data_IF_395639918872
#
_entry.id   IF_395639918872
#
_cell.length_a   1.000
_cell.length_b   1.000
_cell.length_c   1.000
_cell.angle_alpha   90.00
_cell.angle_beta   90.00
_cell.angle_gamma   90.00
#
_symmetry.space_group_name_H-M   'P 1'
#
loop_
_entity.id
_entity.type
_entity.pdbx_description
1 polymer ?
#
# COMPACT_ATOMS: atom_id res chain seq x y z
N UNK A 1 -10.36 -3.65 -8.84
CA UNK A 1 -11.23 -3.07 -8.40
C UNK A 1 -10.84 -3.22 -7.33
N UNK A 2 -10.61 -2.14 -6.49
CA UNK A 2 -10.12 -1.58 -4.85
C UNK A 2 -10.99 -2.30 -3.80
N UNK A 3 -11.04 -3.40 -3.65
CA UNK A 3 -11.95 -4.43 -2.37
C UNK A 3 -12.05 -3.08 -1.02
N UNK A 4 -12.82 -2.98 -1.01
CA UNK A 4 -12.50 -1.87 0.60
C UNK A 4 -13.22 -3.21 1.89
N UNK A 5 -12.78 -3.32 3.06
CA UNK A 5 -12.40 -3.84 4.03
C UNK A 5 -12.75 -3.24 5.41
N UNK A 6 -14.14 -2.41 5.19
CA UNK A 6 -13.71 -1.28 6.67
C UNK A 6 -13.84 -2.19 8.24
N UNK A 7 -14.03 -3.26 8.56
CA UNK A 7 -13.51 -3.78 9.43
C UNK A 7 -12.52 -3.81 9.76
N UNK A 8 -11.80 -4.92 8.69
CA UNK A 8 -10.17 -4.77 9.17
C UNK A 8 -9.73 -3.56 9.10
N UNK A 9 -9.86 -2.70 8.38
CA UNK A 9 -9.30 -1.30 8.54
C UNK A 9 -9.41 -0.81 9.88
N UNK A 10 -11.02 -0.50 10.91
CA UNK A 10 -11.23 -0.18 11.97
C UNK A 10 -10.35 -0.68 13.14
N UNK A 11 -10.12 -2.50 12.69
CA UNK A 11 -9.22 -2.91 14.13
C UNK A 11 -7.94 -2.94 13.73
N UNK A 12 -7.14 -2.54 12.54
CA UNK A 12 -5.91 -2.30 12.50
C UNK A 12 -5.42 -0.74 13.23
N UNK A 13 -6.77 -0.05 12.76
CA UNK A 13 -5.90 1.11 13.16
C UNK A 13 -6.85 1.51 14.77
N UNK A 14 -7.45 0.70 15.46
CA UNK A 14 -7.57 1.15 16.18
C UNK A 14 -6.80 0.38 17.66
N UNK A 15 -6.08 -0.66 16.88
CA UNK A 15 -4.51 -1.61 17.46
C UNK A 15 -3.36 -0.49 17.30
N UNK A 16 -3.60 0.34 16.38
CA UNK A 16 -2.31 1.77 16.55
C UNK A 16 -2.62 2.41 17.46
N UNK A 17 -3.84 2.94 17.27
CA UNK A 17 -4.18 3.85 18.39
C UNK A 17 -3.72 3.57 19.71
N UNK A 18 -3.77 2.75 20.04
CA UNK A 18 -3.61 1.70 21.47
C UNK A 18 -2.22 2.08 21.56
N UNK A 19 -1.45 1.48 21.07
CA UNK A 19 0.26 1.93 20.66
C UNK A 19 0.47 3.47 20.71
N UNK A 20 0.14 4.30 19.75
CA UNK A 20 0.55 5.32 19.24
C UNK A 20 -0.39 6.27 19.12
N UNK A 21 -1.41 7.13 19.23
CA UNK A 21 -2.70 8.13 18.81
C UNK A 21 -1.86 8.60 17.88
N UNK A 22 -0.39 9.38 17.88
CA UNK A 22 0.13 10.27 16.87
C UNK A 22 0.04 9.85 15.61
N UNK A 23 0.97 8.29 15.84
CA UNK A 23 1.21 7.43 14.64
C UNK A 23 0.13 7.54 13.96
N UNK A 24 -1.45 6.76 14.61
CA UNK A 24 -2.58 6.00 14.18
C UNK A 24 -2.68 7.52 13.61
N UNK A 25 -2.90 8.99 13.99
CA UNK A 25 -3.60 10.04 13.11
C UNK A 25 -2.73 10.49 11.41
N UNK A 26 -1.64 10.10 11.90
CA UNK A 26 -0.24 10.04 10.50
C UNK A 26 -0.95 9.23 9.30
N UNK A 27 -0.87 8.12 10.14
CA UNK A 27 -1.08 7.03 9.10
C UNK A 27 -2.60 7.30 8.23
N UNK A 28 -3.46 7.06 9.27
CA UNK A 28 -5.00 7.39 8.91
C UNK A 28 -4.83 8.87 8.01
N UNK A 29 -4.49 9.72 8.17
CA UNK A 29 -4.39 10.77 6.97
C UNK A 29 -3.53 10.59 5.82
N UNK A 30 -2.79 9.85 5.76
CA UNK A 30 -1.72 9.40 4.62
C UNK A 30 -2.49 7.82 3.79
N UNK A 31 -3.32 7.39 4.67
CA UNK A 31 -4.12 6.47 4.22
C UNK A 31 -4.57 6.61 3.02
N UNK A 32 -5.68 8.10 3.69
CA UNK A 32 -6.51 9.30 2.81
C UNK A 32 -6.06 9.40 1.51
N UNK A 33 -5.08 10.14 2.00
CA UNK A 33 -4.32 10.66 0.74
C UNK A 33 -4.21 9.26 -0.31
N UNK A 34 -3.54 8.43 0.33
CA UNK A 34 -3.05 7.38 -0.99
C UNK A 34 -4.31 6.53 -1.05
N UNK A 35 -6.11 6.96 -1.27
CA UNK A 35 -6.95 6.36 -0.80
C UNK A 35 -6.80 6.51 -2.93
N UNK A 36 -7.23 5.12 -4.08
CA UNK A 36 -7.04 4.95 -5.15
C UNK A 36 -7.65 3.60 -5.77
N UNK A 37 -8.38 3.48 -6.74
CA UNK A 37 -8.54 2.85 -7.82
C UNK A 37 -7.66 1.97 -8.72
N UNK A 38 -7.14 0.58 -8.25
CA UNK A 38 -6.41 0.22 -9.60
C UNK A 38 -6.75 -1.58 -9.75
N UNK A 39 -5.87 -2.03 -10.24
CA UNK A 39 -4.36 -1.75 -11.00
C UNK A 39 -4.45 -0.81 -12.09
N UNK A 40 -3.33 0.20 -11.64
CA UNK A 40 -2.92 0.93 -12.80
C UNK A 40 -1.23 0.73 -13.34
N UNK A 41 -0.57 1.87 -13.69
CA UNK A 41 0.52 1.57 -14.38
C UNK A 41 1.04 1.37 -15.44
N UNK A 42 2.17 0.87 -16.36
CA UNK A 42 2.92 1.08 -17.19
C UNK A 42 3.94 -0.25 -17.65
N UNK A 43 3.40 -0.66 -18.92
CA UNK A 43 4.27 -1.99 -19.46
C UNK A 43 5.54 -1.27 -20.18
N UNK A 44 6.55 -2.29 -20.03
CA UNK A 44 7.75 -1.76 -21.26
C UNK A 44 6.47 -1.68 -22.46
N UNK A 45 7.29 -1.07 -23.81
CA UNK A 45 6.86 -1.03 -25.08
C UNK A 45 6.57 -2.72 -25.51
N UNK A 46 5.56 -3.07 -26.21
CA UNK A 46 5.03 -4.12 -26.88
C UNK A 46 3.57 -3.98 -26.41
N UNK A 47 3.10 -4.99 -26.59
CA UNK A 47 1.33 -5.15 -26.90
C UNK A 47 0.99 -5.04 -25.71
N UNK A 48 1.07 -5.15 -24.40
CA UNK A 48 0.99 -4.79 -23.16
C UNK A 48 0.45 -3.32 -22.96
N UNK A 49 1.49 -2.72 -23.35
CA UNK A 49 1.37 -0.97 -23.14
C UNK A 49 -0.30 -0.52 -23.63
N UNK A 50 -0.95 -1.14 -24.63
CA UNK A 50 -2.38 -1.17 -24.82
C UNK A 50 -2.98 -1.40 -23.51
N UNK A 51 -2.28 -1.78 -22.15
CA UNK A 51 -3.67 -1.78 -21.17
C UNK A 51 -3.13 -0.42 -20.15
N UNK A 52 -2.36 0.51 -20.49
CA UNK A 52 -0.99 1.15 -19.78
C UNK A 52 -2.42 1.82 -19.28
N UNK A 53 -2.46 2.65 -17.75
CA UNK A 53 -3.89 2.86 -17.16
C UNK A 53 -2.39 4.40 -16.37
N UNK A 54 -2.77 5.47 -16.18
CA UNK A 54 -2.50 6.77 -15.51
C UNK A 54 -2.97 6.44 -14.32
N UNK A 55 -2.57 6.79 -12.87
CA UNK A 55 -3.00 7.12 -11.86
C UNK A 55 -2.10 8.06 -10.91
N UNK A 56 -2.54 7.53 -9.56
CA UNK A 56 -2.14 8.30 -8.64
C UNK A 56 -0.23 7.80 -8.26
N UNK A 57 0.39 8.74 -8.49
CA UNK A 57 2.15 7.99 -8.40
C UNK A 57 2.38 9.21 -6.43
N UNK A 58 1.87 7.61 -5.32
CA UNK A 58 1.28 8.41 -4.40
C UNK A 58 3.04 8.72 -3.65
N UNK A 59 3.17 9.84 -2.48
CA UNK A 59 4.81 9.85 -2.15
C UNK A 59 4.02 10.48 -0.73
N UNK A 60 4.21 10.15 0.45
CA UNK A 60 3.96 10.36 1.65
C UNK A 60 4.27 11.73 1.95
N UNK A 61 3.34 13.07 2.32
CA UNK A 61 2.77 14.15 2.96
C UNK A 61 4.23 14.84 3.72
N UNK A 62 4.77 16.01 3.68
CA UNK A 62 5.59 17.01 4.08
C UNK A 62 5.63 16.50 5.84
N UNK A 63 4.27 17.00 6.22
CA UNK A 63 4.07 16.53 7.96
C UNK A 63 3.59 15.36 7.88
N UNK A 64 3.48 14.09 7.10
CA UNK A 64 3.54 12.69 7.33
C UNK A 64 4.87 12.59 7.42
N UNK A 65 5.56 12.53 6.39
CA UNK A 65 7.21 12.23 6.52
C UNK A 65 7.96 12.79 7.70
N UNK A 66 7.56 13.74 8.55
CA UNK A 66 7.99 14.15 9.81
C UNK A 66 7.31 13.66 11.09
N UNK A 67 6.14 12.70 10.73
CA UNK A 67 5.39 11.97 11.91
C UNK A 67 5.76 10.81 11.54
N UNK A 68 6.23 9.98 10.72
CA UNK A 68 6.98 8.47 10.41
C UNK A 68 7.93 8.59 10.11
N UNK A 69 8.74 9.20 10.11
CA UNK A 69 10.03 9.14 9.78
C UNK A 69 10.09 8.36 8.44
N UNK A 70 11.81 8.21 7.84
CA UNK A 70 11.53 7.92 6.50
C UNK A 70 11.83 6.47 6.35
N UNK A 71 12.12 5.54 7.17
CA UNK A 71 11.69 4.41 6.98
C UNK A 71 10.14 3.61 6.83
N UNK A 72 9.37 4.75 7.95
CA UNK A 72 7.72 3.88 7.58
C UNK A 72 7.25 4.65 6.27
N UNK A 73 7.39 5.94 6.22
CA UNK A 73 7.22 6.85 4.78
C UNK A 73 7.69 5.55 3.43
N UNK A 74 8.91 5.54 3.64
CA UNK A 74 9.07 4.56 2.47
C UNK A 74 8.29 3.32 2.37
N UNK A 75 7.94 2.57 3.54
CA UNK A 75 7.47 1.48 3.09
C UNK A 75 5.86 2.11 3.14
N UNK A 76 5.15 2.67 3.22
CA UNK A 76 4.23 3.25 2.57
C UNK A 76 4.04 3.47 1.39
N UNK A 77 4.84 4.35 0.60
CA UNK A 77 4.99 4.60 -0.91
C UNK A 77 5.34 2.78 -1.49
N UNK A 78 5.94 2.30 -0.54
CA UNK A 78 6.00 0.98 -1.70
C UNK A 78 4.92 0.09 -1.41
N UNK A 79 3.92 0.28 -0.49
CA UNK A 79 2.59 -0.60 0.04
C UNK A 79 1.89 -0.21 -1.11
N UNK A 80 1.72 1.50 -1.03
CA UNK A 80 0.64 1.90 -2.55
C UNK A 80 0.92 1.19 -4.32
N UNK A 81 2.51 1.50 -4.05
CA UNK A 81 2.87 0.67 -5.21
C UNK A 81 2.45 -0.81 -5.72
N UNK A 82 2.61 -1.53 -4.75
CA UNK A 82 2.31 -2.75 -5.32
C UNK A 82 0.94 -3.09 -5.00
N UNK A 83 -0.02 -2.39 -4.35
CA UNK A 83 -1.69 -2.52 -4.37
C UNK A 83 -1.90 -1.64 -5.71
N UNK A 84 -1.88 -0.65 -6.05
CA UNK A 84 -2.31 0.12 -7.17
C UNK A 84 -1.57 0.11 -8.35
N UNK A 85 -0.16 -0.06 -8.01
CA UNK A 85 0.77 0.29 -9.38
C UNK A 85 1.77 -1.15 -9.52
N UNK A 86 1.58 -2.56 -9.42
CA UNK A 86 2.52 -3.14 -9.44
C UNK A 86 3.06 -3.69 -10.95
N UNK A 87 2.34 -2.60 -11.60
CA UNK A 87 3.37 -2.84 -13.17
C UNK A 87 4.36 -2.14 -13.36
N UNK A 88 4.48 -0.64 -11.88
CA UNK A 88 5.49 0.06 -12.15
C UNK A 88 6.44 -0.48 -10.72
N UNK A 89 6.71 -1.37 -10.49
CA UNK A 89 7.93 -2.06 -9.60
C UNK A 89 8.70 -2.33 -10.31
N UNK A 90 9.75 -1.51 -9.61
CA UNK A 90 11.16 -1.38 -11.01
C UNK A 90 12.24 -1.37 -9.43
N UNK A 91 13.79 -1.68 -10.13
CA UNK A 91 14.92 -1.53 -8.99
C UNK A 91 15.30 -0.16 -8.13
N UNK A 92 15.20 0.92 -8.71
CA UNK A 92 15.04 2.28 -8.08
C UNK A 92 13.58 2.21 -6.90
N UNK A 93 12.36 2.04 -7.18
CA UNK A 93 11.52 1.33 -6.07
C UNK A 93 11.67 0.91 -4.58
N UNK A 94 12.74 0.01 -5.54
CA UNK A 94 13.54 -0.90 -4.51
C UNK A 94 14.57 -0.37 -3.29
N UNK A 95 15.43 0.42 -4.34
CA UNK A 95 16.14 1.53 -3.61
C UNK A 95 16.08 2.39 -3.26
N UNK A 96 15.02 2.59 -3.31
CA UNK A 96 14.32 3.97 -2.27
C UNK A 96 13.93 3.33 -0.48
N UNK A 97 14.07 2.46 -0.42
CA UNK A 97 13.76 1.22 0.56
C UNK A 97 14.88 1.14 0.95
N UNK A 98 15.78 0.99 0.48
CA UNK A 98 17.40 0.42 1.36
C UNK A 98 17.81 1.62 1.31
N UNK A 99 17.47 2.69 0.82
CA UNK A 99 18.36 4.54 1.10
C UNK A 99 17.33 4.88 2.34
N UNK A 100 16.26 3.99 2.97
CA UNK A 100 15.70 4.59 3.99
C UNK A 100 15.78 3.75 5.07
N UNK A 101 17.10 2.88 5.24
CA UNK A 101 17.10 2.16 6.51
C UNK A 101 16.50 0.39 6.35
N UNK A 102 15.90 -0.07 5.23
CA UNK A 102 15.27 -1.06 5.34
C UNK A 102 16.98 -2.09 4.87
N UNK A 103 16.52 -3.48 5.13
CA UNK A 103 17.16 -4.37 5.16
C UNK A 103 16.04 -5.06 3.40
N UNK A 104 17.43 -5.61 3.05
CA UNK A 104 16.72 -6.55 1.58
C UNK A 104 15.32 -7.65 1.88
N UNK A 105 15.70 -8.29 3.45
CA UNK A 105 15.10 -9.30 4.33
C UNK A 105 13.68 -8.68 4.43
N UNK A 106 14.06 -7.31 5.32
CA UNK A 106 13.10 -6.59 5.87
C UNK A 106 11.89 -6.43 4.49
N UNK A 107 12.61 -5.83 2.86
CA UNK A 107 11.74 -5.51 1.58
C UNK A 107 10.94 -6.54 1.89
N UNK A 108 11.64 -8.20 1.66
CA UNK A 108 10.73 -9.07 0.87
C UNK A 108 9.91 -9.22 2.21
N UNK A 109 10.13 -9.04 3.21
CA UNK A 109 8.96 -9.44 4.78
C UNK A 109 8.00 -8.53 4.31
N UNK A 110 7.90 -7.17 4.11
CA UNK A 110 7.42 -6.22 4.37
C UNK A 110 6.08 -6.38 2.98
N UNK A 111 6.56 -6.97 1.76
CA UNK A 111 6.31 -7.34 0.64
C UNK A 111 5.37 -8.17 0.85
N UNK A 112 5.48 -9.42 1.26
CA UNK A 112 5.21 -10.48 1.81
C UNK A 112 3.65 -10.09 2.78
N UNK A 113 4.23 -9.72 3.71
CA UNK A 113 2.98 -8.90 4.71
C UNK A 113 1.96 -8.23 3.34
N UNK A 114 2.21 -7.27 3.08
CA UNK A 114 1.13 -6.39 1.86
C UNK A 114 0.30 -7.64 1.21
N UNK A 115 0.92 -8.59 0.41
CA UNK A 115 0.66 -9.84 -0.12
C UNK A 115 -0.31 -10.49 0.47
N UNK A 116 0.05 -11.25 1.29
CA UNK A 116 -0.90 -11.59 2.27
C UNK A 116 -2.07 -10.99 3.32
N UNK A 117 -1.76 -9.43 3.62
CA UNK A 117 -3.29 -9.01 4.01
C UNK A 117 -4.58 -8.92 2.43
N UNK A 118 -3.21 -8.37 1.36
CA UNK A 118 -4.73 -8.69 0.47
C UNK A 118 -5.05 -9.75 -0.30
N UNK A 119 -4.72 -10.58 0.09
CA UNK A 119 -5.55 -12.03 0.01
C UNK A 119 -6.79 -12.20 1.05
N UNK A 120 -6.12 -12.03 2.02
CA UNK A 120 -7.18 -11.91 3.10
C UNK A 120 -8.65 -11.08 3.10
N UNK A 121 -8.14 -9.87 2.26
CA UNK A 121 -9.52 -9.43 2.25
C UNK A 121 -10.01 -9.46 1.60
N UNK A 122 -9.41 -9.91 -0.16
CA UNK A 122 -9.97 -10.85 -1.17
C UNK A 122 -11.06 -11.94 -0.75
N UNK A 123 -10.11 -12.76 0.34
CA UNK A 123 -11.13 -13.86 0.77
C UNK A 123 -12.00 -13.40 1.48
N UNK A 124 -12.29 -12.60 2.40
CA UNK A 124 -13.66 -12.32 3.33
C UNK A 124 -14.38 -11.31 2.01
N UNK A 125 -14.05 -10.96 1.25
CA UNK A 125 -14.83 -9.88 0.18
C UNK A 125 -15.43 -11.32 -0.29
N UNK A 126 -15.30 -12.23 -0.81
CA UNK A 126 -15.65 -13.33 -1.79
C UNK A 126 -16.51 -14.32 -0.96
N UNK A 127 -16.48 -14.50 0.02
CA UNK A 127 -16.72 -15.16 1.35
C UNK A 127 -18.29 -14.68 1.54
N UNK A 128 -18.88 -13.26 1.52
CA UNK A 128 -19.25 -12.54 2.14
C UNK A 128 -20.55 -12.21 0.60
N UNK A 129 -19.82 -12.50 -0.80
CA UNK A 129 -20.50 -11.91 -1.61
C UNK A 129 -21.35 -13.07 -2.36
N UNK A 130 -20.93 -14.51 -1.91
CA UNK A 130 -21.37 -15.62 -1.83
C UNK A 130 -22.41 -16.10 -0.71
N UNK A 131 -22.37 -15.18 0.63
CA UNK A 131 -23.49 -15.35 1.94
C UNK A 131 -24.55 -14.47 0.95
N UNK A 132 -24.40 -13.63 0.19
CA UNK A 132 -25.77 -13.04 -0.15
C UNK A 132 -26.09 -12.66 -1.43
N UNK A 133 -25.71 -13.97 -2.51
CA UNK A 133 -26.39 -14.49 -3.35
C UNK A 133 -27.27 -15.82 -3.37
#
# INVERSE_FOLDING_TARGET
ACIREPEAARFYAGALARHDAGLAAAVAAEAERAGAEGPYGHYPEGPLSAEDKRGLVYHVSGDGRSALGPRLAAAMAHTHLLVFRPRDASAAALQALLDAGWSTTDIVTLSQLVAFLSFQIRVVAGLRALAAA
#
